data_IF_649662832646
#
_entry.id   IF_649662832646
#
_cell.length_a   1.000
_cell.length_b   1.000
_cell.length_c   1.000
_cell.angle_alpha   90.00
_cell.angle_beta   90.00
_cell.angle_gamma   90.00
#
_symmetry.space_group_name_H-M   'P 1'
#
loop_
_entity.id
_entity.type
_entity.pdbx_description
1 polymer ?
#
# COMPACT_ATOMS: atom_id res chain seq x y z
N UNK A 1 0.09 30.06 12.86
CA UNK A 1 -0.98 29.10 12.03
C UNK A 1 -0.56 28.67 11.13
N UNK A 2 -0.03 27.18 11.14
CA UNK A 2 0.54 26.49 9.83
C UNK A 2 -0.97 25.98 8.50
N UNK A 3 -1.11 26.70 7.95
CA UNK A 3 -2.07 26.21 6.87
C UNK A 3 -1.16 25.64 5.93
N UNK A 4 -2.06 24.26 6.26
CA UNK A 4 -1.95 22.84 5.66
C UNK A 4 -2.73 23.24 4.39
N UNK A 5 -1.66 23.47 3.09
CA UNK A 5 -2.45 23.45 1.99
C UNK A 5 -2.67 22.43 1.48
N UNK A 6 -3.99 21.84 1.67
CA UNK A 6 -4.33 20.92 0.74
C UNK A 6 -4.24 21.07 -1.11
N UNK A 7 -3.23 21.28 -1.79
CA UNK A 7 -2.53 21.63 -3.03
C UNK A 7 -1.99 20.05 -3.34
N UNK A 8 -2.77 19.92 -4.23
CA UNK A 8 -2.60 19.04 -5.34
C UNK A 8 -1.08 19.16 -5.83
N UNK A 9 -0.42 18.41 -6.93
CA UNK A 9 0.81 19.03 -7.67
C UNK A 9 0.25 19.55 -8.62
N UNK A 10 1.00 20.85 -8.68
CA UNK A 10 1.11 22.28 -9.27
C UNK A 10 -0.12 23.60 -8.85
N UNK A 11 -0.41 23.04 -7.60
CA UNK A 11 -0.98 24.25 -6.93
C UNK A 11 -2.10 24.61 -7.00
N UNK A 12 -2.89 23.40 -8.27
CA UNK A 12 -4.44 23.12 -8.70
C UNK A 12 -5.17 22.62 -7.24
N UNK A 13 -6.28 23.35 -7.01
CA UNK A 13 -7.45 22.84 -6.28
C UNK A 13 -8.45 21.99 -7.02
N UNK A 14 -8.15 21.09 -7.57
CA UNK A 14 -9.28 19.81 -8.42
C UNK A 14 -9.62 18.72 -7.92
N UNK A 15 -10.44 18.35 -7.93
CA UNK A 15 -10.82 16.68 -7.11
C UNK A 15 -10.05 16.19 -8.09
N UNK A 16 -9.51 15.24 -7.51
CA UNK A 16 -8.71 14.23 -8.56
C UNK A 16 -9.70 12.50 -8.74
N UNK A 17 -9.88 12.20 -9.87
CA UNK A 17 -10.42 10.70 -9.89
C UNK A 17 -9.40 9.66 -8.81
N UNK A 18 -10.32 9.25 -8.92
CA UNK A 18 -9.38 7.73 -7.73
C UNK A 18 -8.36 7.29 -8.84
N UNK A 19 -8.26 7.17 -10.74
CA UNK A 19 -7.18 6.72 -10.74
C UNK A 19 -5.92 7.81 -10.64
N UNK A 20 -6.50 9.14 -10.08
CA UNK A 20 -5.46 10.21 -10.61
C UNK A 20 -4.59 10.18 -8.56
N UNK A 21 -5.92 9.75 -7.95
CA UNK A 21 -5.31 9.68 -6.56
C UNK A 21 -4.25 8.18 -6.38
N UNK A 22 -4.30 7.21 -7.19
CA UNK A 22 -3.75 6.15 -7.39
C UNK A 22 -2.77 6.45 -7.54
N UNK A 23 -2.39 7.14 -9.09
CA UNK A 23 -0.86 7.79 -9.55
C UNK A 23 -0.26 8.25 -8.68
N UNK A 24 -0.98 9.39 -7.92
CA UNK A 24 -0.27 10.84 -6.91
C UNK A 24 -0.11 9.56 -5.73
N UNK A 25 -0.51 8.98 -5.37
CA UNK A 25 0.14 7.81 -4.15
C UNK A 25 1.57 7.00 -4.54
N UNK A 26 1.35 6.39 -5.69
CA UNK A 26 2.29 5.63 -6.13
C UNK A 26 3.51 6.52 -5.80
N UNK A 27 3.50 7.91 -6.51
CA UNK A 27 4.60 8.53 -6.71
C UNK A 27 5.19 9.42 -5.47
N UNK A 28 4.36 9.57 -4.57
CA UNK A 28 4.68 9.88 -3.73
C UNK A 28 4.71 9.70 -2.61
N UNK A 29 4.11 8.65 -2.16
CA UNK A 29 4.01 7.90 -0.81
C UNK A 29 4.18 6.01 -1.61
N UNK A 30 5.28 5.95 -2.39
CA UNK A 30 6.27 4.65 -2.10
C UNK A 30 5.81 3.91 -1.23
N UNK A 31 6.02 4.14 -0.39
CA UNK A 31 6.24 3.51 1.17
C UNK A 31 4.77 3.07 2.22
N UNK A 32 3.71 4.01 1.37
CA UNK A 32 2.56 3.34 2.41
C UNK A 32 1.89 1.79 1.66
N UNK A 33 2.61 1.27 1.34
CA UNK A 33 2.85 -0.19 0.80
C UNK A 33 3.49 -0.89 2.22
N UNK A 34 2.80 -2.14 2.55
CA UNK A 34 3.08 -2.82 3.93
C UNK A 34 4.59 -3.48 3.01
N UNK A 35 5.47 -3.67 4.42
CA UNK A 35 6.45 -4.65 3.66
C UNK A 35 6.18 -5.92 4.02
N UNK A 36 6.34 -7.08 3.27
CA UNK A 36 6.34 -8.67 3.71
C UNK A 36 7.29 -9.21 4.81
N UNK A 37 6.91 -9.48 5.43
CA UNK A 37 7.68 -9.94 6.74
C UNK A 37 8.69 -10.97 6.23
N UNK A 38 8.40 -11.82 5.12
CA UNK A 38 9.12 -13.27 4.59
C UNK A 38 10.09 -12.62 3.52
N UNK A 39 9.88 -11.94 2.90
CA UNK A 39 10.82 -11.19 2.06
C UNK A 39 11.31 -10.23 1.15
N UNK A 40 11.11 -9.13 2.58
CA UNK A 40 10.61 -7.90 2.69
C UNK A 40 10.45 -7.24 1.35
N UNK A 41 10.04 -7.22 0.50
CA UNK A 41 9.41 -7.16 -0.80
C UNK A 41 8.21 -6.25 -0.38
N UNK A 42 7.49 -5.33 -1.47
CA UNK A 42 6.40 -4.61 -0.89
C UNK A 42 5.33 -5.32 -1.32
N UNK A 43 4.01 -5.53 -0.35
CA UNK A 43 2.79 -6.33 -0.12
C UNK A 43 2.81 -6.55 -1.53
N UNK A 44 2.20 -4.59 -2.47
CA UNK A 44 1.48 -4.33 -3.03
C UNK A 44 -0.45 -4.12 -2.19
N UNK A 45 -0.56 -4.18 -1.05
CA UNK A 45 -1.44 -3.90 -0.39
C UNK A 45 -1.18 -2.88 0.92
N UNK A 46 -2.64 -2.26 1.33
CA UNK A 46 -2.75 -1.63 1.91
C UNK A 46 -3.35 -2.23 3.74
N UNK A 47 -3.43 -1.60 4.71
CA UNK A 47 -3.83 -2.16 6.06
C UNK A 47 -5.18 -2.77 5.81
N UNK A 48 -5.90 -2.36 4.88
CA UNK A 48 -6.97 -2.55 4.90
C UNK A 48 -7.25 -4.59 4.09
N UNK A 49 -6.79 -4.52 2.93
CA UNK A 49 -6.08 -5.46 2.25
C UNK A 49 -4.92 -6.29 2.51
N UNK A 50 -4.74 -6.27 3.60
CA UNK A 50 -3.22 -7.10 4.16
C UNK A 50 -3.62 -8.24 4.36
N UNK A 51 -2.68 -9.21 3.59
CA UNK A 51 -2.37 -10.64 4.12
C UNK A 51 -2.25 -11.15 5.34
N UNK A 52 -1.97 -11.65 6.44
CA UNK A 52 -1.02 -12.07 7.63
C UNK A 52 -0.82 -13.23 7.44
N UNK A 53 0.55 -13.47 7.63
CA UNK A 53 0.70 -14.89 8.59
C UNK A 53 0.42 -15.30 9.62
N UNK A 54 0.47 -16.19 10.18
CA UNK A 54 0.06 -16.84 11.67
C UNK A 54 0.39 -16.43 12.49
N UNK A 55 1.82 -16.05 12.78
CA UNK A 55 2.31 -14.76 13.99
C UNK A 55 1.48 -13.52 13.38
N UNK A 56 0.77 -12.91 12.74
CA UNK A 56 0.60 -11.57 12.40
C UNK A 56 0.57 -11.25 11.89
N UNK A 57 2.22 -11.10 11.07
CA UNK A 57 2.66 -10.25 10.49
C UNK A 57 2.15 -9.79 8.69
N UNK A 58 2.44 -8.96 8.05
CA UNK A 58 2.32 -8.63 6.98
C UNK A 58 3.04 -9.27 5.59
N UNK A 59 2.09 -10.01 5.03
CA UNK A 59 3.12 -10.56 4.06
C UNK A 59 2.00 -10.52 2.63
N UNK A 60 2.95 -10.98 1.80
CA UNK A 60 2.58 -10.46 -0.17
C UNK A 60 1.73 -11.64 -0.02
N UNK A 61 0.80 -11.95 -1.64
CA UNK A 61 -0.02 -12.55 -2.24
C UNK A 61 0.87 -13.87 -2.29
N UNK A 62 2.23 -13.93 -2.89
CA UNK A 62 2.95 -14.88 -3.38
C UNK A 62 3.53 -15.90 -1.88
N UNK A 63 3.86 -14.83 -0.84
CA UNK A 63 4.12 -15.54 0.34
C UNK A 63 2.74 -16.75 1.18
N UNK A 64 1.65 -15.58 0.50
CA UNK A 64 0.26 -16.57 1.43
C UNK A 64 0.37 -17.42 0.47
N UNK A 65 0.65 -17.35 -0.87
CA UNK A 65 -0.08 -18.48 -1.78
C UNK A 65 0.77 -19.89 -1.26
N UNK A 66 2.46 -19.58 -1.12
CA UNK A 66 3.33 -20.69 -1.13
C UNK A 66 2.61 -21.12 0.58
N UNK A 67 2.10 -20.33 1.97
CA UNK A 67 1.50 -21.06 3.07
C UNK A 67 0.06 -22.01 3.27
N UNK A 68 -0.54 -21.51 1.88
CA UNK A 68 -1.85 -21.96 1.34
C UNK A 68 -1.74 -23.44 0.87
N UNK A 69 -0.67 -23.89 -0.40
CA UNK A 69 -0.12 -24.60 -1.07
C UNK A 69 0.33 -25.80 -0.55
N UNK A 70 0.90 -25.75 0.77
CA UNK A 70 2.10 -26.09 1.63
C UNK A 70 0.62 -27.03 2.98
N UNK A 71 -0.41 -26.56 3.16
CA UNK A 71 -1.04 -26.90 3.71
C UNK A 71 -2.59 -28.01 2.71
N UNK A 72 -2.50 -28.27 1.60
CA UNK A 72 -3.03 -28.98 0.65
C UNK A 72 -1.93 -30.74 0.62
#
# INVERSE_FOLDING_TARGET
>A
MHMSNNEWPGGIRRAMTQKEHARWNATHYPGTRQICSDCDEPTGRCEDDSLYNEPGYPICEECHNKILDKNK
#
